data_IF_434900013716
#
_entry.id   IF_434900013716
#
_cell.length_a   1.000
_cell.length_b   1.000
_cell.length_c   1.000
_cell.angle_alpha   90.00
_cell.angle_beta   90.00
_cell.angle_gamma   90.00
#
_symmetry.space_group_name_H-M   'P 1'
#
loop_
_entity.id
_entity.type
_entity.pdbx_description
1 polymer ?
#
# COMPACT_ATOMS: atom_id res chain seq x y z
N UNK A 1 -18.27 -1.85 -23.11
CA UNK A 1 -18.69 -2.99 -22.26
C UNK A 1 -18.95 -2.14 -20.78
N UNK A 2 -20.07 -2.84 -20.10
CA UNK A 2 -20.02 -3.03 -18.79
C UNK A 2 -19.82 -3.80 -18.38
N UNK A 3 -19.09 -3.51 -16.93
CA UNK A 3 -18.75 -4.78 -15.89
C UNK A 3 -19.07 -5.53 -15.80
N UNK A 4 -20.59 -5.38 -16.36
CA UNK A 4 -21.83 -6.57 -16.09
C UNK A 4 -21.73 -7.47 -17.53
N UNK A 5 -21.30 -7.14 -18.59
CA UNK A 5 -21.21 -7.70 -20.00
C UNK A 5 -20.18 -8.78 -20.30
N UNK A 6 -19.55 -8.98 -19.04
CA UNK A 6 -18.19 -9.86 -19.24
C UNK A 6 -18.71 -11.45 -19.00
N UNK A 7 -18.62 -11.76 -20.52
CA UNK A 7 -18.71 -13.82 -20.45
C UNK A 7 -17.29 -14.27 -20.92
N UNK A 8 -16.06 -13.61 -20.48
CA UNK A 8 -15.22 -14.49 -20.37
C UNK A 8 -14.96 -15.51 -19.40
N UNK A 9 -13.40 -15.79 -18.93
CA UNK A 9 -12.91 -16.48 -18.11
C UNK A 9 -12.98 -15.99 -16.69
N UNK A 10 -13.43 -16.14 -16.03
CA UNK A 10 -13.46 -15.15 -15.01
C UNK A 10 -12.22 -14.70 -14.14
N UNK A 11 -11.31 -15.84 -14.25
CA UNK A 11 -9.74 -14.71 -14.18
C UNK A 11 -9.51 -13.78 -14.52
N UNK A 12 -9.69 -13.19 -15.80
CA UNK A 12 -10.08 -12.15 -16.17
C UNK A 12 -11.16 -11.30 -16.23
N UNK A 13 -12.46 -11.21 -15.47
CA UNK A 13 -13.81 -10.43 -14.99
C UNK A 13 -12.53 -9.12 -14.41
N UNK A 14 -12.74 -7.98 -15.27
CA UNK A 14 -12.98 -6.61 -14.89
C UNK A 14 -13.45 -6.62 -13.43
N UNK A 15 -12.78 -5.30 -12.72
CA UNK A 15 -12.86 -4.83 -11.40
C UNK A 15 -13.95 -3.92 -11.60
N UNK A 16 -15.06 -3.36 -11.09
CA UNK A 16 -15.36 -2.21 -11.30
C UNK A 16 -14.84 -1.06 -10.22
N UNK A 17 -15.33 0.14 -10.18
CA UNK A 17 -14.24 1.08 -9.58
C UNK A 17 -14.94 0.72 -8.33
N UNK A 18 -16.24 0.60 -7.25
CA UNK A 18 -16.14 0.27 -6.01
C UNK A 18 -15.93 -0.57 -5.53
N UNK A 19 -15.75 -2.13 -6.33
CA UNK A 19 -14.91 -3.36 -6.26
C UNK A 19 -13.24 -2.67 -5.74
N UNK A 20 -12.42 -1.79 -6.02
CA UNK A 20 -10.97 -1.47 -6.20
C UNK A 20 -11.42 -0.26 -4.87
N UNK A 21 -12.28 0.39 -4.86
CA UNK A 21 -12.65 1.23 -3.39
C UNK A 21 -12.74 0.24 -2.19
N UNK A 22 -13.49 -0.39 -2.23
CA UNK A 22 -13.97 -1.89 -0.87
C UNK A 22 -12.56 -2.52 -0.57
N UNK A 23 -11.52 -2.88 -2.00
CA UNK A 23 -10.74 -3.55 -1.17
C UNK A 23 -9.73 -2.34 -0.45
N UNK A 24 -9.77 -1.19 -1.06
CA UNK A 24 -8.74 -0.14 -0.52
C UNK A 24 -9.22 -0.05 0.83
N UNK A 25 -10.16 -0.05 1.17
CA UNK A 25 -10.21 0.08 2.56
C UNK A 25 -10.50 -1.05 3.34
N UNK A 26 -10.58 -2.40 2.79
CA UNK A 26 -10.07 -3.38 3.52
C UNK A 26 -8.60 -3.30 3.77
N UNK A 27 -7.76 -3.46 2.85
CA UNK A 27 -6.52 -3.23 3.14
C UNK A 27 -6.18 -1.88 4.29
N UNK A 28 -6.85 -1.15 4.34
CA UNK A 28 -6.97 -0.15 5.80
C UNK A 28 -6.45 -0.40 6.90
N UNK A 29 -7.61 -1.88 6.71
CA UNK A 29 -7.90 -2.43 8.52
C UNK A 29 -6.67 -2.98 8.95
N UNK A 30 -6.52 -3.15 10.00
CA UNK A 30 -5.08 -3.43 10.50
C UNK A 30 -5.73 -4.88 10.64
N UNK A 31 -4.54 -5.84 10.96
CA UNK A 31 -4.56 -7.56 10.92
C UNK A 31 -5.41 -8.26 10.12
N UNK A 32 -6.66 -7.93 9.82
CA UNK A 32 -7.55 -8.54 9.08
C UNK A 32 -7.25 -8.14 7.52
N UNK A 33 -7.18 -6.91 7.27
CA UNK A 33 -6.91 -6.02 5.92
C UNK A 33 -5.73 -6.82 5.66
N UNK A 34 -4.44 -6.62 6.03
CA UNK A 34 -3.37 -7.46 6.00
C UNK A 34 -3.44 -8.99 5.49
N UNK A 35 -4.13 -9.89 6.68
CA UNK A 35 -4.45 -11.08 6.25
C UNK A 35 -4.74 -11.08 4.29
N UNK A 36 -5.65 -10.36 4.24
CA UNK A 36 -6.70 -10.72 2.90
C UNK A 36 -5.44 -10.08 1.69
N UNK A 37 -4.95 -9.07 2.07
CA UNK A 37 -3.92 -8.35 1.03
C UNK A 37 -2.84 -9.37 0.70
N UNK A 38 -2.05 -10.33 1.96
CA UNK A 38 -1.38 -11.51 1.77
C UNK A 38 -1.78 -12.12 0.45
N UNK A 39 -3.06 -12.88 1.27
CA UNK A 39 -3.67 -13.63 0.32
C UNK A 39 -3.91 -13.57 -1.30
N UNK A 40 -4.35 -12.22 -1.28
CA UNK A 40 -4.84 -11.56 -2.97
C UNK A 40 -3.88 -11.21 -3.59
N UNK A 41 -2.45 -11.15 -2.81
CA UNK A 41 -1.31 -11.10 -4.01
C UNK A 41 -0.74 -11.78 -4.38
N UNK A 42 -0.96 -13.19 -3.55
CA UNK A 42 -0.78 -14.88 -4.24
C UNK A 42 -2.10 -15.38 -5.01
N UNK A 43 -2.79 -15.16 -4.92
CA UNK A 43 -4.17 -15.44 -5.36
C UNK A 43 -4.09 -15.76 -7.11
N UNK A 44 -4.47 -16.46 -7.67
CA UNK A 44 -4.58 -16.69 -8.92
C UNK A 44 -6.08 -16.85 -9.57
N UNK A 45 -6.95 -16.28 -8.75
CA UNK A 45 -8.63 -16.43 -8.85
C UNK A 45 -8.79 -15.42 -9.84
N UNK A 46 -8.14 -14.27 -9.70
CA UNK A 46 -8.51 -12.86 -10.55
C UNK A 46 -7.15 -12.15 -10.70
N UNK A 47 -6.89 -11.98 -12.48
CA UNK A 47 -5.92 -11.32 -12.19
C UNK A 47 -5.62 -9.57 -12.13
N UNK A 48 -6.98 -8.74 -12.24
CA UNK A 48 -6.77 -7.33 -12.25
C UNK A 48 -6.68 -7.52 -10.54
N UNK A 49 -7.78 -8.06 -9.71
CA UNK A 49 -7.20 -8.09 -8.13
C UNK A 49 -6.21 -7.95 -7.88
N UNK A 50 -5.11 -9.11 -8.50
CA UNK A 50 -3.90 -9.61 -7.73
C UNK A 50 -2.92 -8.34 -8.09
N UNK A 51 -3.16 -7.89 -9.19
CA UNK A 51 -2.25 -6.46 -9.66
C UNK A 51 -2.43 -5.30 -8.94
N UNK A 52 -3.46 -4.86 -8.73
CA UNK A 52 -4.02 -4.34 -7.64
C UNK A 52 -3.45 -4.28 -5.97
N UNK A 53 -3.49 -5.56 -5.62
CA UNK A 53 -3.07 -5.95 -4.39
C UNK A 53 -1.45 -5.53 -4.30
N UNK A 54 -1.15 -5.85 -5.33
CA UNK A 54 0.64 -6.28 -5.36
C UNK A 54 0.90 -4.72 -5.54
N UNK A 55 0.31 -3.68 -6.47
CA UNK A 55 0.51 -2.53 -6.54
C UNK A 55 0.32 -1.69 -5.41
N UNK A 56 -0.92 -2.13 -4.91
CA UNK A 56 -1.31 -1.55 -3.14
C UNK A 56 -0.10 -1.80 -2.16
N UNK A 57 0.76 -3.21 -2.32
CA UNK A 57 2.02 -4.02 -1.19
C UNK A 57 2.95 -3.26 -1.21
N UNK A 58 3.53 -3.26 -2.74
CA UNK A 58 4.66 -2.35 -3.18
C UNK A 58 4.33 -0.85 -2.78
N UNK A 59 2.69 -0.40 -2.98
CA UNK A 59 2.97 1.30 -2.45
C UNK A 59 3.29 1.40 -0.56
N UNK A 60 2.71 0.33 0.21
CA UNK A 60 3.06 0.60 1.37
C UNK A 60 4.68 0.28 1.93
N UNK A 61 5.13 -0.28 0.98
CA UNK A 61 6.72 -0.43 1.15
C UNK A 61 7.59 0.80 1.02
N UNK A 62 6.87 1.36 0.07
CA UNK A 62 7.00 2.77 -0.53
C UNK A 62 6.93 3.99 0.40
N UNK A 63 5.66 3.86 1.17
CA UNK A 63 5.67 4.57 2.13
C UNK A 63 6.43 4.16 3.38
N UNK A 64 6.67 3.31 3.89
CA UNK A 64 7.51 2.93 4.71
C UNK A 64 8.95 3.41 4.24
N UNK A 65 9.48 3.35 3.23
CA UNK A 65 10.80 3.64 3.02
C UNK A 65 10.83 5.38 2.96
N UNK A 66 10.50 6.19 2.80
CA UNK A 66 9.86 7.91 2.61
C UNK A 66 9.67 8.10 4.62
N UNK A 67 8.83 7.65 4.76
CA UNK A 67 8.38 8.34 6.26
C UNK A 67 9.81 7.65 7.22
N UNK A 68 10.48 6.40 6.66
CA UNK A 68 12.01 6.42 7.36
C UNK A 68 12.79 7.20 7.00
N UNK A 69 12.82 7.39 6.19
CA UNK A 69 13.91 8.48 5.56
C UNK A 69 13.20 9.80 5.91
N UNK A 70 12.03 10.38 6.37
CA UNK A 70 12.12 11.97 6.87
C UNK A 70 12.68 11.62 8.38
N UNK A 71 12.09 10.56 8.62
CA UNK A 71 12.12 10.16 10.16
C UNK A 71 14.18 10.44 10.85
N UNK A 72 14.93 9.71 9.57
CA UNK A 72 16.25 9.96 9.62
C UNK A 72 16.69 11.21 10.08
N UNK A 73 16.14 11.72 8.29
CA UNK A 73 16.57 13.48 8.62
C UNK A 73 16.24 14.46 10.00
N UNK A 74 15.19 13.99 10.30
CA UNK A 74 14.64 15.03 11.43
C UNK A 74 15.02 14.54 12.56
N UNK A 75 15.66 13.73 12.73
CA UNK A 75 16.51 13.20 13.75
C UNK A 75 17.67 13.92 13.91
N UNK A 76 18.62 13.85 12.63
CA UNK A 76 20.05 14.23 12.45
C UNK A 76 19.92 15.81 12.62
N UNK A 77 18.80 16.83 11.76
CA UNK A 77 18.18 17.86 12.28
C UNK A 77 18.35 18.15 13.40
N UNK A 78 17.84 17.72 14.34
CA UNK A 78 17.45 17.78 15.77
C UNK A 78 19.05 17.95 16.21
N UNK A 79 19.41 16.64 16.43
CA UNK A 79 20.82 16.64 16.95
C UNK A 79 21.39 17.45 16.75
N UNK A 80 21.95 17.86 14.97
CA UNK A 80 22.80 19.07 14.53
C UNK A 80 22.52 20.41 15.55
N UNK A 81 21.09 20.87 15.34
CA UNK A 81 20.69 21.71 16.38
C UNK A 81 21.02 21.93 18.01
N UNK A 82 20.85 20.71 18.41
CA UNK A 82 21.59 20.58 20.13
C UNK A 82 22.71 21.01 20.15
N UNK A 83 23.34 20.13 18.96
CA UNK A 83 24.82 20.16 19.25
C UNK A 83 25.94 21.57 19.11
N UNK A 84 24.98 22.38 17.92
CA UNK A 84 25.43 23.92 17.90
C UNK A 84 25.25 24.77 19.36
N UNK A 85 23.79 24.47 19.82
CA UNK A 85 23.67 25.11 20.83
C UNK A 85 24.52 24.42 22.32
N UNK A 86 25.46 23.47 22.52
CA UNK A 86 25.71 23.04 23.37
C UNK A 86 27.74 23.37 22.99
N UNK A 87 27.73 23.92 21.67
CA UNK A 87 29.29 24.65 21.54
C UNK A 87 29.28 26.21 21.85
N UNK A 88 28.01 26.41 21.84
CA UNK A 88 28.12 28.35 22.47
C UNK A 88 27.96 28.58 23.80
N UNK A 89 27.66 27.55 24.57
CA UNK A 89 27.50 27.80 26.14
C UNK A 89 28.92 27.23 26.60
#
# INVERSE_FOLDING_TARGET
>A
MRFQDYSGPEQFRPLNAWEYFGYAILYMVPVIGWIFLLIFTFSTSNYNRRSFTRSYWCGLILVLIVVTFIALLGIGAGGWHYASQAAVR
#
